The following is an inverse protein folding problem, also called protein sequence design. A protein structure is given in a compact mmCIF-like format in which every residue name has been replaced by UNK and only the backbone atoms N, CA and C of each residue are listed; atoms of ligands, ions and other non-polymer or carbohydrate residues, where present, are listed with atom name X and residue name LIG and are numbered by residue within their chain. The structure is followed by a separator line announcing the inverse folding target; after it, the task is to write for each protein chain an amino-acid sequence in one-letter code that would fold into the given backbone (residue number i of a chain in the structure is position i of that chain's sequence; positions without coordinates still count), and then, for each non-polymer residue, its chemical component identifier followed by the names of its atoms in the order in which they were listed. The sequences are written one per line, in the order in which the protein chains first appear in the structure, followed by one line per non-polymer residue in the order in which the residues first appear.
data_IF_328834680796
#
_entry.id   IF_328834680796
#
_cell.length_a   1.000
_cell.length_b   1.000
_cell.length_c   1.000
_cell.angle_alpha   90.00
_cell.angle_beta   90.00
_cell.angle_gamma   90.00
#
_symmetry.space_group_name_H-M   'P 1'
#
loop_
_entity.id
_entity.type
_entity.pdbx_description
1 polymer ?
#
# COMPACT_ATOMS: atom_id res chain seq x y z
N UNK A 1 -32.73 7.30 8.04
CA UNK A 1 -32.81 8.84 7.90
C UNK A 1 -32.19 9.13 6.78
N UNK A 2 -33.07 9.41 5.81
CA UNK A 2 -32.64 9.73 5.05
C UNK A 2 -31.74 11.54 4.63
N UNK A 3 -31.09 10.72 3.78
CA UNK A 3 -28.97 11.70 3.59
C UNK A 3 -30.07 13.18 2.61
N UNK A 4 -30.07 14.37 2.77
CA UNK A 4 -30.88 15.23 2.65
C UNK A 4 -29.77 15.99 1.41
N UNK A 5 -28.45 15.67 1.45
CA UNK A 5 -27.33 15.97 0.45
C UNK A 5 -27.70 16.46 -0.76
N UNK A 6 -27.43 15.42 -1.36
CA UNK A 6 -27.73 15.07 -2.87
C UNK A 6 -28.49 16.21 -3.74
N UNK A 7 -29.82 16.57 -3.18
CA UNK A 7 -30.69 17.12 -3.38
C UNK A 7 -30.16 18.66 -4.10
N UNK A 8 -29.70 19.18 -3.15
CA UNK A 8 -29.37 20.38 -3.21
C UNK A 8 -27.51 20.72 -3.80
N UNK A 9 -27.08 19.37 -4.26
CA UNK A 9 -25.92 19.56 -4.90
C UNK A 9 -26.20 19.66 -6.51
N UNK A 10 -27.25 19.39 -7.03
CA UNK A 10 -27.77 19.15 -8.58
C UNK A 10 -28.28 20.73 -8.61
N UNK A 11 -28.87 21.48 -8.00
CA UNK A 11 -29.36 22.78 -8.04
C UNK A 11 -28.25 23.94 -8.06
N UNK A 12 -26.72 23.77 -7.36
CA UNK A 12 -25.77 24.31 -7.74
C UNK A 12 -25.27 24.20 -8.98
N UNK A 13 -25.33 23.13 -9.02
CA UNK A 13 -24.21 22.48 -10.55
C UNK A 13 -25.09 23.52 -11.71
N UNK A 14 -26.19 22.89 -11.63
CA UNK A 14 -27.24 23.90 -13.07
C UNK A 14 -27.05 25.21 -13.03
N UNK A 15 -26.81 26.12 -11.89
CA UNK A 15 -26.58 27.43 -11.97
C UNK A 15 -25.06 27.65 -12.33
N UNK A 16 -23.96 27.24 -12.16
CA UNK A 16 -22.17 27.11 -12.05
C UNK A 16 -22.64 26.71 -13.55
N UNK A 17 -23.05 26.08 -14.54
CA UNK A 17 -22.88 25.19 -15.74
C UNK A 17 -23.68 26.12 -16.73
N UNK A 18 -24.52 26.89 -16.56
CA UNK A 18 -25.17 28.41 -17.44
C UNK A 18 -24.03 29.45 -17.17
N UNK A 19 -23.23 29.84 -16.15
CA UNK A 19 -22.23 31.13 -15.62
C UNK A 19 -21.18 30.32 -16.38
N UNK A 20 -20.85 29.17 -16.63
CA UNK A 20 -19.75 29.11 -17.19
C UNK A 20 -19.83 28.91 -19.09
N UNK A 21 -20.83 28.38 -19.46
CA UNK A 21 -21.46 28.64 -20.34
C UNK A 21 -21.36 30.06 -21.29
N UNK A 22 -22.11 30.95 -20.26
CA UNK A 22 -21.83 32.66 -20.74
C UNK A 22 -20.63 32.75 -20.73
N UNK A 23 -19.28 32.60 -19.86
CA UNK A 23 -18.66 33.12 -20.09
C UNK A 23 -17.65 32.39 -22.06
N UNK A 24 -17.99 31.30 -21.85
CA UNK A 24 -17.46 30.30 -23.08
C UNK A 24 -17.65 31.45 -24.05
N UNK A 25 -19.13 31.80 -24.21
CA UNK A 25 -19.62 32.80 -25.59
C UNK A 25 -19.18 34.03 -25.57
N UNK A 26 -18.04 35.01 -24.98
CA UNK A 26 -17.41 36.26 -24.80
C UNK A 26 -16.07 35.93 -25.45
N UNK A 27 -14.95 34.85 -25.81
CA UNK A 27 -13.96 34.50 -26.54
C UNK A 27 -13.55 34.14 -27.43
N UNK A 28 -13.98 34.45 -28.34
CA UNK A 28 -13.97 34.41 -29.79
C UNK A 28 -12.15 34.79 -30.17
N UNK A 29 -11.55 33.73 -30.98
CA UNK A 29 -10.22 33.89 -31.04
C UNK A 29 -8.74 33.72 -29.92
N UNK A 30 -8.16 33.05 -30.03
CA UNK A 30 -6.95 32.53 -30.69
C UNK A 30 -6.64 30.89 -30.73
N UNK A 31 -6.40 30.40 -31.75
CA UNK A 31 -6.04 28.49 -32.33
C UNK A 31 -4.23 28.67 -31.57
N UNK A 32 -4.11 27.65 -31.10
CA UNK A 32 -3.19 27.10 -30.82
C UNK A 32 -3.50 25.55 -30.21
N UNK A 33 -2.69 24.54 -31.53
CA UNK A 33 -3.28 23.14 -31.27
C UNK A 33 -2.40 22.84 -30.52
N UNK A 34 -2.74 21.86 -29.16
CA UNK A 34 -2.20 21.56 -28.33
C UNK A 34 -3.46 20.28 -28.11
N UNK A 35 -2.89 19.04 -28.71
CA UNK A 35 -3.71 17.41 -28.38
C UNK A 35 -3.39 17.53 -26.85
N UNK A 36 -4.05 17.98 -25.98
CA UNK A 36 -4.53 17.45 -24.85
C UNK A 36 -5.84 16.41 -25.26
N UNK A 37 -5.61 15.21 -25.08
CA UNK A 37 -5.93 14.03 -25.00
C UNK A 37 -6.96 14.77 -23.30
N UNK A 38 -8.23 15.23 -23.62
CA UNK A 38 -8.84 15.44 -21.95
C UNK A 38 -9.36 14.41 -22.46
N UNK A 39 -9.01 13.38 -20.65
CA UNK A 39 -10.15 12.11 -20.31
C UNK A 39 -10.81 13.21 -20.00
N UNK A 40 -12.45 13.28 -20.48
CA UNK A 40 -13.65 13.73 -19.77
C UNK A 40 -13.59 12.75 -18.21
N UNK A 41 -13.22 13.03 -17.20
CA UNK A 41 -13.13 12.58 -16.08
C UNK A 41 -14.11 13.04 -15.90
N UNK A 42 -15.41 12.33 -15.40
CA UNK A 42 -16.71 12.66 -14.45
C UNK A 42 -16.58 12.96 -13.59
N UNK A 43 -16.24 14.34 -12.77
CA UNK A 43 -16.44 14.86 -11.51
C UNK A 43 -17.11 14.18 -9.92
N UNK A 44 -18.43 14.15 -10.69
CA UNK A 44 -19.44 13.21 -10.21
C UNK A 44 -19.36 12.10 -9.30
N UNK A 45 -18.53 11.23 -10.61
CA UNK A 45 -17.64 10.22 -10.44
C UNK A 45 -16.92 10.13 -9.16
N UNK A 46 -15.99 10.71 -9.21
CA UNK A 46 -14.69 11.12 -8.33
C UNK A 46 -15.23 11.16 -6.96
N UNK A 47 -16.28 12.15 -6.89
CA UNK A 47 -16.61 12.55 -5.56
C UNK A 47 -17.28 11.48 -4.98
N UNK A 48 -18.28 10.39 -5.69
CA UNK A 48 -18.83 9.69 -5.22
C UNK A 48 -17.80 8.53 -4.68
N UNK A 49 -16.75 8.42 -5.67
CA UNK A 49 -15.61 7.20 -4.67
C UNK A 49 -14.98 8.10 -3.60
N UNK A 50 -14.46 8.98 -3.68
CA UNK A 50 -13.86 10.18 -2.27
C UNK A 50 -14.79 9.54 -1.34
N UNK A 51 -15.85 9.65 -1.57
CA UNK A 51 -16.81 9.04 -0.38
C UNK A 51 -17.29 7.83 -0.24
N UNK A 52 -17.30 7.22 -0.83
CA UNK A 52 -17.48 5.50 -0.76
C UNK A 52 -16.10 5.26 -0.01
N UNK A 53 -15.11 5.77 -0.82
CA UNK A 53 -13.42 4.77 -0.29
C UNK A 53 -13.59 5.68 1.15
N UNK A 54 -13.77 6.81 1.89
CA UNK A 54 -13.55 7.21 3.07
C UNK A 54 -14.75 6.41 3.88
N UNK A 55 -15.43 6.40 3.84
CA UNK A 55 -16.86 5.94 4.78
C UNK A 55 -16.45 4.38 4.59
N UNK A 56 -16.28 3.86 3.30
CA UNK A 56 -15.28 2.05 3.70
C UNK A 56 -14.37 2.27 4.91
N UNK A 57 -13.54 3.04 4.70
CA UNK A 57 -11.97 2.50 5.73
C UNK A 57 -12.54 3.19 7.30
N UNK A 58 -13.67 4.40 7.16
CA UNK A 58 -14.10 4.49 8.67
C UNK A 58 -14.55 3.07 9.38
N UNK A 59 -16.06 2.28 8.12
CA UNK A 59 -16.40 0.74 8.69
C UNK A 59 -15.16 0.26 8.99
N UNK A 60 -14.32 -0.11 8.36
CA UNK A 60 -12.75 -0.72 8.64
C UNK A 60 -12.66 -0.38 10.02
N UNK A 61 -12.41 0.50 10.47
CA UNK A 61 -12.06 1.15 11.92
C UNK A 61 -13.12 0.55 12.78
N UNK A 62 -14.44 0.90 12.83
CA UNK A 62 -15.38 0.65 13.44
C UNK A 62 -16.37 -0.31 13.68
N UNK A 63 -15.73 -1.30 12.74
CA UNK A 63 -16.19 -2.71 12.27
C UNK A 63 -17.83 -3.07 12.07
N UNK A 64 -18.15 -1.69 11.25
CA UNK A 64 -19.48 -1.57 10.87
C UNK A 64 -19.52 -2.31 9.27
N UNK A 65 -19.51 -3.48 9.25
CA UNK A 65 -20.13 -4.36 8.32
C UNK A 65 -20.96 -4.29 7.53
N UNK A 66 -21.74 -3.81 7.93
CA UNK A 66 -23.14 -3.61 6.94
C UNK A 66 -23.27 -2.29 6.67
N UNK A 67 -22.27 -1.09 6.99
CA UNK A 67 -22.17 -0.31 6.40
C UNK A 67 -21.34 -0.28 4.98
N UNK A 68 -20.64 -1.36 5.04
CA UNK A 68 -19.60 -2.31 3.94
C UNK A 68 -20.33 -3.06 3.03
N UNK A 69 -21.05 -3.38 3.20
CA UNK A 69 -22.56 -4.16 2.50
C UNK A 69 -22.94 -3.74 1.67
N UNK A 70 -24.01 -2.30 2.22
CA UNK A 70 -24.68 -1.09 1.69
C UNK A 70 -23.94 -0.66 0.22
N UNK A 71 -22.50 -0.63 0.65
CA UNK A 71 -21.93 -0.37 -0.69
C UNK A 71 -21.62 -1.24 -1.97
N UNK A 72 -22.15 -2.84 -1.89
CA UNK A 72 -21.83 -3.93 -2.93
C UNK A 72 -23.07 -4.21 -3.38
N UNK A 73 -23.51 -4.99 -4.57
CA UNK A 73 -24.47 -5.65 -4.75
C UNK A 73 -23.90 -7.24 -4.24
N UNK A 74 -24.50 -7.52 -3.47
CA UNK A 74 -23.87 -8.68 -2.35
C UNK A 74 -24.77 -9.62 -3.36
N UNK A 75 -26.03 -9.35 -4.38
CA UNK A 75 -26.70 -10.73 -5.37
C UNK A 75 -26.18 -11.06 -6.04
N UNK A 76 -25.29 -10.00 -6.57
CA UNK A 76 -24.10 -10.37 -7.66
C UNK A 76 -22.93 -11.29 -7.63
N UNK A 77 -22.74 -11.72 -8.37
CA UNK A 77 -21.47 -12.88 -8.02
C UNK A 77 -19.85 -11.66 -7.69
N UNK A 78 -19.80 -10.98 -8.50
CA UNK A 78 -18.75 -10.22 -8.80
C UNK A 78 -18.79 -8.97 -7.53
N UNK A 79 -20.13 -8.85 -7.15
CA UNK A 79 -20.17 -7.79 -6.20
C UNK A 79 -19.78 -8.51 -4.62
N UNK A 80 -20.42 -9.85 -4.46
CA UNK A 80 -20.23 -10.71 -3.39
C UNK A 80 -18.99 -10.70 -3.32
N UNK A 81 -18.39 -11.23 -4.01
CA UNK A 81 -16.59 -11.32 -4.25
C UNK A 81 -15.40 -10.43 -3.39
N UNK A 82 -16.59 -9.07 -4.01
CA UNK A 82 -15.54 -7.77 -4.05
C UNK A 82 -15.96 -7.21 -1.69
N UNK A 83 -16.98 -7.84 -1.44
CA UNK A 83 -17.58 -7.45 -0.36
C UNK A 83 -16.99 -8.50 0.81
N UNK A 84 -17.03 -9.58 0.28
CA UNK A 84 -16.40 -10.30 1.00
C UNK A 84 -14.58 -10.15 1.49
N UNK A 85 -14.00 -9.29 0.17
CA UNK A 85 -12.65 -8.85 0.51
C UNK A 85 -12.21 -7.99 1.58
N UNK A 86 -13.30 -7.30 1.19
CA UNK A 86 -13.75 -6.10 2.51
C UNK A 86 -13.58 -6.75 3.84
N UNK A 87 -14.84 -8.01 4.08
CA UNK A 87 -14.17 -8.39 5.44
C UNK A 87 -13.56 -9.04 5.52
N UNK A 88 -12.54 -9.62 4.99
CA UNK A 88 -11.58 -10.35 5.39
C UNK A 88 -9.95 -9.64 5.88
N UNK A 89 -10.36 -8.24 5.05
CA UNK A 89 -8.80 -6.74 5.79
C UNK A 89 -9.65 -6.51 7.21
N UNK A 90 -10.91 -6.44 6.81
CA UNK A 90 -11.55 -5.86 8.68
C UNK A 90 -10.89 -6.83 9.62
N UNK A 91 -11.66 -8.54 9.13
CA UNK A 91 -10.72 -9.42 10.53
C UNK A 91 -9.76 -9.29 10.16
N UNK A 92 -8.58 -9.29 8.96
CA UNK A 92 -7.07 -9.46 9.00
C UNK A 92 -6.72 -7.69 10.16
N UNK A 93 -6.88 -6.51 9.67
CA UNK A 93 -6.61 -5.37 10.39
C UNK A 93 -6.83 -5.26 12.30
N UNK A 94 -8.04 -6.17 12.30
CA UNK A 94 -8.58 -6.72 13.92
C UNK A 94 -7.53 -7.10 14.14
N UNK A 95 -6.97 -8.46 13.99
CA UNK A 95 -6.34 -9.34 14.53
C UNK A 95 -5.08 -9.17 14.67
N UNK A 96 -4.60 -8.28 13.59
CA UNK A 96 -3.36 -7.89 13.62
C UNK A 96 -2.94 -7.05 15.00
N UNK A 97 -4.06 -5.71 15.12
CA UNK A 97 -4.38 -5.01 15.62
C UNK A 97 -4.19 -5.73 17.29
N UNK A 98 -4.88 -6.17 17.69
CA UNK A 98 -4.78 -7.36 18.79
C UNK A 98 -3.71 -7.72 19.52
N UNK A 99 -3.02 -8.34 17.85
CA UNK A 99 -1.49 -8.76 18.11
C UNK A 99 -0.48 -8.04 18.59
N UNK A 100 -0.40 -6.45 17.59
CA UNK A 100 0.19 -5.99 17.76
C UNK A 100 0.30 -4.76 19.38
N UNK A 101 -0.81 -4.81 20.07
CA UNK A 101 -2.29 -3.97 21.26
C UNK A 101 -1.68 -2.36 20.79
N UNK A 102 -2.40 -2.05 19.23
CA UNK A 102 -2.98 -0.71 18.82
C UNK A 102 -3.85 -0.80 18.45
N UNK A 103 -4.11 0.16 18.37
CA UNK A 103 -5.64 0.79 17.37
C UNK A 103 -5.40 2.03 16.79
N UNK A 104 -5.91 1.24 15.70
CA UNK A 104 -5.91 1.97 14.23
C UNK A 104 -7.15 3.54 14.73
N UNK A 105 -6.83 5.09 14.47
CA UNK A 105 -7.31 6.01 14.76
C UNK A 105 -7.84 6.72 13.44
N UNK A 106 -7.10 6.55 12.33
CA UNK A 106 -7.45 6.87 11.19
C UNK A 106 -6.91 5.91 9.93
N UNK A 107 -8.40 5.73 8.52
CA UNK A 107 -7.23 5.29 7.70
C UNK A 107 -7.82 6.12 6.58
N UNK A 108 -7.35 7.24 5.51
CA UNK A 108 -7.51 7.84 4.80
C UNK A 108 -6.67 7.54 3.56
N UNK A 109 -8.00 7.89 2.62
CA UNK A 109 -7.40 7.44 1.15
C UNK A 109 -7.68 8.59 0.28
N UNK A 110 -6.47 8.48 -0.60
CA UNK A 110 -6.03 9.58 -1.96
C UNK A 110 -6.07 8.82 -3.04
N UNK A 111 -7.18 9.64 -3.82
CA UNK A 111 -7.49 8.63 -5.56
C UNK A 111 -6.73 9.13 -6.23
N UNK A 112 -6.68 8.57 -7.38
CA UNK A 112 -6.07 9.28 -8.33
C UNK A 112 -6.68 8.72 -9.18
N UNK A 113 -8.37 9.18 -9.74
CA UNK A 113 -9.06 8.61 -11.23
C UNK A 113 -8.31 8.27 -12.11
N UNK A 114 -8.01 7.28 -13.24
CA UNK A 114 -7.21 7.14 -14.48
C UNK A 114 -8.22 7.27 -15.66
N UNK A 115 -9.17 6.45 -14.94
CA UNK A 115 -10.31 6.54 -16.11
C UNK A 115 -11.76 6.57 -15.58
N UNK A 116 -12.57 6.72 -16.42
CA UNK A 116 -14.31 6.33 -15.99
C UNK A 116 -14.98 6.34 -17.61
N UNK A 117 -15.64 4.99 -17.25
CA UNK A 117 -16.34 4.66 -19.00
C UNK A 117 -17.60 4.68 -18.61
N UNK A 118 -18.15 5.22 -19.21
CA UNK A 118 -19.85 5.33 -19.03
C UNK A 118 -20.31 3.78 -20.12
N UNK A 119 -20.57 3.09 -19.89
CA UNK A 119 -21.10 1.40 -20.58
C UNK A 119 -22.56 1.10 -20.56
N UNK A 120 -23.58 2.39 -20.61
CA UNK A 120 -25.17 1.95 -20.70
C UNK A 120 -25.63 1.29 -19.39
N UNK A 121 -25.46 0.63 -18.83
CA UNK A 121 -25.72 -0.21 -17.56
C UNK A 121 -24.77 0.23 -16.89
N UNK A 122 -23.78 0.12 -16.87
CA UNK A 122 -22.75 1.11 -15.49
C UNK A 122 -21.39 1.97 -16.01
N UNK A 123 -20.84 2.15 -14.77
CA UNK A 123 -19.55 3.02 -14.99
C UNK A 123 -18.11 2.51 -14.83
N UNK A 124 -17.57 2.23 -15.42
CA UNK A 124 -16.60 1.37 -15.45
C UNK A 124 -14.89 2.64 -14.85
N UNK A 125 -14.57 2.48 -13.73
CA UNK A 125 -13.23 2.87 -13.04
C UNK A 125 -11.96 2.26 -13.13
N UNK A 126 -10.71 2.62 -13.17
CA UNK A 126 -9.82 2.39 -12.82
C UNK A 126 -8.97 3.99 -11.85
N UNK A 127 -8.57 2.88 -10.96
CA UNK A 127 -8.07 4.06 -10.19
C UNK A 127 -7.05 3.48 -9.56
N UNK A 128 -6.08 4.50 -8.77
CA UNK A 128 -5.35 4.10 -7.90
C UNK A 128 -5.55 4.69 -6.67
N UNK A 129 -5.17 3.90 -5.42
CA UNK A 129 -5.57 4.39 -4.12
C UNK A 129 -4.11 4.49 -3.50
N UNK A 130 -3.98 5.76 -2.27
CA UNK A 130 -2.98 5.46 -1.72
C UNK A 130 -3.48 5.99 0.08
N UNK A 131 -3.47 4.59 0.67
CA UNK A 131 -4.11 5.10 1.66
C UNK A 131 -3.20 4.96 2.85
N UNK A 132 -3.35 6.05 3.38
CA UNK A 132 -2.67 6.03 4.61
C UNK A 132 -3.36 5.66 6.08
N UNK A 133 -2.82 5.45 7.26
CA UNK A 133 -3.26 4.22 7.86
C UNK A 133 -2.65 4.82 9.33
N UNK A 134 -3.24 5.70 10.03
CA UNK A 134 -2.61 6.33 11.48
C UNK A 134 -3.09 5.41 12.71
N UNK A 135 -2.05 5.04 13.22
CA UNK A 135 -2.41 4.23 15.12
C UNK A 135 -1.67 4.67 15.85
N UNK A 136 -2.12 4.01 17.46
CA UNK A 136 -1.41 4.37 18.40
C UNK A 136 -1.46 2.85 19.14
N UNK A 137 -0.13 2.76 19.98
CA UNK A 137 -0.47 1.77 21.42
C UNK A 137 -1.36 1.98 22.30
N UNK A 138 -1.65 0.90 22.81
CA UNK A 138 -2.75 1.48 23.91
C UNK A 138 -2.39 2.56 25.48
N UNK A 139 -1.28 2.26 25.41
CA UNK A 139 0.09 2.41 26.82
C UNK A 139 0.39 4.07 26.38
N UNK A 140 0.30 4.16 24.48
CA UNK A 140 0.74 5.76 24.24
C UNK A 140 0.12 6.18 23.52
N UNK A 141 -1.34 6.70 24.12
CA UNK A 141 -2.18 6.93 22.60
C UNK A 141 -1.60 8.38 21.96
N UNK A 142 -0.76 9.22 22.68
CA UNK A 142 -0.23 10.60 21.94
C UNK A 142 1.01 10.68 20.82
N UNK A 143 1.48 8.99 20.92
CA UNK A 143 2.62 8.81 19.67
C UNK A 143 2.08 7.84 18.71
N UNK A 144 1.57 9.18 17.27
CA UNK A 144 1.06 8.38 16.32
C UNK A 144 1.83 7.80 15.32
N UNK A 145 1.46 6.72 15.02
CA UNK A 145 2.39 5.85 14.04
C UNK A 145 1.49 6.39 12.54
N UNK A 146 2.47 6.46 11.59
CA UNK A 146 1.25 6.10 10.28
C UNK A 146 2.37 5.54 9.15
N UNK A 147 1.58 4.44 8.17
CA UNK A 147 2.35 3.99 7.38
C UNK A 147 1.37 4.04 5.90
N UNK A 148 1.98 3.99 4.43
CA UNK A 148 1.20 3.76 3.71
C UNK A 148 0.72 2.40 2.60
N UNK A 149 -0.56 2.55 2.02
CA UNK A 149 -0.15 1.27 1.54
C UNK A 149 -1.37 2.03 0.20
N UNK A 150 -0.33 1.37 -1.42
CA UNK A 150 -0.80 1.94 -2.79
C UNK A 150 -1.44 0.28 -3.10
N UNK A 151 -2.98 0.91 -3.76
CA UNK A 151 -3.25 -0.41 -4.48
C UNK A 151 -4.03 0.41 -5.99
N UNK A 152 -4.24 -0.58 -7.13
CA UNK A 152 -4.53 -0.27 -8.21
C UNK A 152 -6.05 -0.87 -8.34
N UNK A 153 -6.91 0.09 -8.56
CA UNK A 153 -8.73 -1.26 -8.56
C UNK A 153 -9.21 -0.44 -9.99
N UNK A 154 -9.68 -1.70 -10.20
CA UNK A 154 -10.47 -2.00 -11.91
C UNK A 154 -11.85 -1.99 -10.68
N UNK A 155 -13.09 -1.40 -10.87
CA UNK A 155 -14.21 -1.46 -10.71
C UNK A 155 -15.41 -0.82 -11.56
N UNK A 156 -16.72 -1.48 -11.10
CA UNK A 156 -17.66 -1.62 -11.97
C UNK A 156 -18.77 -0.68 -11.10
N UNK A 157 -19.07 0.45 -11.17
CA UNK A 157 -20.90 0.92 -10.48
C UNK A 157 -22.26 0.73 -11.31
N UNK A 158 -23.26 0.78 -10.17
CA UNK A 158 -24.59 0.88 -10.73
C UNK A 158 -25.02 1.97 -9.80
N UNK A 159 -25.88 3.05 -10.42
CA UNK A 159 -26.83 3.61 -9.87
C UNK A 159 -28.21 2.82 -9.51
N UNK A 160 -28.44 2.90 -8.36
CA UNK A 160 -29.69 2.00 -7.92
C UNK A 160 -30.24 2.78 -6.43
N UNK A 161 -31.62 2.93 -6.57
CA UNK A 161 -32.40 3.60 -5.64
C UNK A 161 -31.74 5.45 -5.40
N UNK A 162 -30.99 5.64 -6.45
CA UNK A 162 -30.52 6.65 -6.04
C UNK A 162 -28.94 7.28 -4.98
N UNK A 163 -28.25 6.04 -5.18
CA UNK A 163 -26.98 5.07 -4.70
C UNK A 163 -26.51 4.72 -5.68
N UNK A 164 -24.91 4.71 -5.56
CA UNK A 164 -23.88 4.20 -6.29
C UNK A 164 -23.79 2.86 -5.60
N UNK A 165 -24.21 1.53 -6.28
CA UNK A 165 -23.18 0.13 -5.49
C UNK A 165 -22.19 0.01 -6.11
N UNK A 166 -21.32 -0.57 -5.91
CA UNK A 166 -19.78 -1.72 -6.62
C UNK A 166 -20.73 -2.73 -7.02
N UNK A 167 -20.45 -3.23 -8.27
CA UNK A 167 -21.29 -4.50 -9.09
C UNK A 167 -19.74 -5.36 -8.70
N UNK A 168 -18.87 -4.69 -9.26
CA UNK A 168 -17.39 -5.55 -9.15
C UNK A 168 -16.35 -4.69 -8.66
N UNK A 169 -15.24 -5.27 -8.19
CA UNK A 169 -14.00 -4.18 -7.90
C UNK A 169 -13.27 -5.79 -7.50
N UNK A 170 -11.72 -5.19 -8.34
CA UNK A 170 -10.56 -5.85 -7.98
C UNK A 170 -9.38 -5.06 -7.90
N UNK A 171 -8.46 -5.39 -6.93
CA UNK A 171 -7.27 -4.98 -6.89
C UNK A 171 -6.47 -6.04 -6.09
N UNK A 172 -5.21 -5.77 -5.45
CA UNK A 172 -4.20 -6.86 -5.21
C UNK A 172 -4.34 -6.12 -3.59
N UNK A 173 -5.01 -7.24 -2.89
CA UNK A 173 -5.57 -7.20 -1.90
C UNK A 173 -4.04 -7.34 -0.95
N UNK A 174 -3.62 -6.04 0.42
CA UNK A 174 -2.36 -6.44 0.65
C UNK A 174 -2.36 -7.06 1.89
N UNK A 175 -4.00 -7.47 2.64
CA UNK A 175 -4.22 -8.29 3.66
C UNK A 175 -4.85 -9.62 2.98
N UNK A 176 -4.45 -10.55 1.92
CA UNK A 176 -4.85 -11.30 1.52
C UNK A 176 -4.58 -12.78 2.03
N UNK A 177 -3.05 -13.00 3.22
CA UNK A 177 -3.25 -13.98 3.79
C UNK A 177 -3.81 -13.94 5.28
N UNK A 178 -3.99 -14.95 5.85
CA UNK A 178 -5.09 -15.23 6.92
C UNK A 178 -3.78 -14.78 8.46
N UNK A 179 -4.69 -14.26 9.99
CA UNK A 179 -3.98 -14.17 10.40
C UNK A 179 -4.87 -15.07 11.65
N UNK A 180 -4.37 -16.24 12.15
CA UNK A 180 -4.89 -16.96 13.02
C UNK A 180 -4.55 -16.93 14.30
N UNK A 181 -4.97 -15.90 15.77
CA UNK A 181 -4.55 -15.48 16.87
C UNK A 181 -4.63 -16.89 17.55
N UNK A 182 -5.49 -18.02 17.29
CA UNK A 182 -5.58 -18.94 18.56
C UNK A 182 -4.23 -19.80 18.51
N UNK A 183 -2.94 -19.85 17.19
CA UNK A 183 -2.13 -20.24 16.95
C UNK A 183 -0.76 -19.77 17.55
N UNK A 184 -1.07 -18.72 17.83
CA UNK A 184 -0.05 -17.77 18.12
C UNK A 184 0.12 -17.17 19.92
N UNK A 185 0.70 -17.33 20.91
CA UNK A 185 0.65 -16.50 22.26
C UNK A 185 0.63 -14.99 22.00
N UNK A 186 -0.32 -14.31 22.16
CA UNK A 186 -0.72 -12.82 21.59
C UNK A 186 -0.45 -12.07 22.91
N UNK A 187 -0.92 -12.46 24.02
CA UNK A 187 -0.51 -11.91 25.32
C UNK A 187 1.21 -11.57 25.55
N UNK A 188 2.19 -12.58 25.58
CA UNK A 188 3.33 -12.60 25.52
C UNK A 188 4.06 -12.02 24.01
N UNK A 189 3.19 -11.83 23.10
CA UNK A 189 3.68 -11.04 21.93
C UNK A 189 3.73 -9.36 22.58
N UNK A 190 2.36 -9.37 22.52
CA UNK A 190 1.98 -8.02 23.07
C UNK A 190 2.34 -7.39 24.13
N UNK A 191 2.79 -8.18 25.21
CA UNK A 191 3.64 -7.92 26.78
C UNK A 191 5.21 -7.02 25.72
N UNK A 192 5.29 -8.18 25.25
CA UNK A 192 7.08 -7.63 24.47
C UNK A 192 6.77 -6.32 23.61
N UNK A 193 6.44 -6.67 22.85
CA UNK A 193 5.99 -4.84 21.64
C UNK A 193 5.97 -4.54 22.63
N UNK A 194 5.06 -4.13 23.79
CA UNK A 194 4.45 -2.32 24.20
C UNK A 194 5.24 -2.44 25.37
N UNK A 195 6.56 -3.49 26.12
CA UNK A 195 7.72 -3.13 26.86
C UNK A 195 8.39 -2.39 26.20
N UNK A 196 8.54 -2.67 24.66
CA UNK A 196 9.54 -1.60 24.11
C UNK A 196 9.71 -0.20 24.19
N UNK A 197 10.42 0.42 23.78
CA UNK A 197 10.45 2.27 23.55
C UNK A 197 10.97 2.36 21.95
N UNK A 198 11.01 3.76 21.55
CA UNK A 198 11.61 3.93 20.61
C UNK A 198 12.94 3.65 20.20
N UNK A 199 13.48 3.33 19.05
CA UNK A 199 14.91 3.27 18.76
C UNK A 199 15.54 4.50 18.14
N UNK A 200 16.89 4.80 18.77
CA UNK A 200 17.75 6.01 18.14
C UNK A 200 18.39 5.56 16.55
N UNK A 201 17.75 5.95 16.01
CA UNK A 201 18.15 5.95 14.35
C UNK A 201 18.88 6.95 13.49
N UNK A 202 18.94 7.57 14.85
CA UNK A 202 20.03 9.09 14.45
C UNK A 202 21.45 9.02 13.69
N UNK A 203 22.03 8.10 13.84
CA UNK A 203 23.47 7.91 13.85
C UNK A 203 23.87 6.70 12.86
N UNK A 204 22.84 6.11 12.08
CA UNK A 204 22.99 5.53 10.60
C UNK A 204 23.67 6.11 9.73
N UNK A 205 24.54 5.62 8.85
CA UNK A 205 25.00 6.12 8.32
C UNK A 205 24.71 6.30 6.53
N UNK A 206 25.82 7.42 5.89
CA UNK A 206 24.69 8.15 5.06
C UNK A 206 24.20 7.38 3.85
N UNK A 207 25.32 6.54 3.86
CA UNK A 207 24.34 5.45 2.81
C UNK A 207 23.22 4.55 3.33
N UNK A 208 23.02 4.59 4.36
CA UNK A 208 21.81 4.40 5.31
C UNK A 208 20.63 4.99 4.49
N UNK A 209 21.05 5.98 4.96
CA UNK A 209 19.82 7.13 5.31
C UNK A 209 19.47 7.97 3.24
N UNK A 210 20.70 7.38 2.39
CA UNK A 210 20.28 7.61 1.01
C UNK A 210 19.21 6.19 0.37
N UNK A 211 19.39 5.24 1.14
CA UNK A 211 18.92 3.76 0.91
C UNK A 211 17.42 4.21 1.45
N UNK A 212 17.18 4.94 2.40
CA UNK A 212 15.94 5.06 3.20
C UNK A 212 15.04 6.38 1.98
N UNK A 213 15.92 7.80 1.64
CA UNK A 213 15.35 8.61 0.84
C UNK A 213 14.90 8.19 -0.15
N UNK A 214 15.48 7.14 -1.10
CA UNK A 214 15.16 6.65 -2.47
C UNK A 214 14.28 5.90 -2.25
N UNK A 215 13.80 4.26 -1.38
CA UNK A 215 12.48 4.26 -1.00
C UNK A 215 11.55 4.91 -0.98
N UNK A 216 11.73 6.14 -0.40
CA UNK A 216 10.22 7.10 0.57
C UNK A 216 9.64 7.52 -0.71
N UNK A 217 10.70 7.69 -2.14
CA UNK A 217 10.27 8.72 -3.48
C UNK A 217 9.98 7.96 -4.58
N UNK A 218 10.50 6.46 -4.33
CA UNK A 218 9.91 6.05 -5.31
C UNK A 218 9.20 4.36 -4.96
N UNK A 219 8.01 4.33 -4.26
CA UNK A 219 7.83 3.62 -3.37
C UNK A 219 6.40 3.39 -4.28
N UNK A 220 6.20 4.08 -5.06
CA UNK A 220 4.85 4.11 -6.44
C UNK A 220 3.47 4.42 -5.34
N UNK A 221 2.51 3.53 -5.64
CA UNK A 221 1.09 4.61 -5.07
C UNK A 221 1.55 4.60 -3.94
N UNK A 222 2.18 4.06 -3.22
CA UNK A 222 2.27 4.64 -1.40
C UNK A 222 3.81 5.50 -0.83
N UNK A 223 3.69 6.43 -2.01
CA UNK A 223 4.39 7.42 -1.34
C UNK A 223 3.72 8.17 -1.26
N UNK A 224 4.50 9.32 -0.33
CA UNK A 224 3.44 10.58 -0.46
C UNK A 224 3.48 11.38 -1.86
N UNK A 225 2.44 12.73 -1.51
CA UNK A 225 1.89 13.39 -2.69
C UNK A 225 2.99 14.02 -3.40
N UNK A 226 3.98 14.61 -2.61
CA UNK A 226 4.90 15.62 -2.81
C UNK A 226 6.08 15.23 -4.09
N UNK A 227 5.52 13.16 -3.95
CA UNK A 227 6.69 12.05 -5.08
C UNK A 227 5.66 12.19 -6.34
N UNK A 228 4.51 12.39 -6.27
CA UNK A 228 3.88 12.20 -7.26
C UNK A 228 3.37 10.59 -7.59
N UNK A 229 3.16 9.70 -6.96
CA UNK A 229 3.12 8.30 -6.66
C UNK A 229 3.69 7.49 -7.86
N UNK A 230 5.01 7.97 -7.74
CA UNK A 230 5.72 7.11 -8.75
C UNK A 230 7.08 6.25 -8.60
N UNK A 231 7.02 5.30 -9.66
CA UNK A 231 7.85 4.48 -9.82
C UNK A 231 9.67 4.83 -10.62
N UNK A 232 10.68 4.86 -10.09
CA UNK A 232 11.98 5.46 -10.65
C UNK A 232 11.72 5.11 -12.16
N UNK A 233 11.35 5.63 -13.33
CA UNK A 233 11.66 5.77 -14.66
C UNK A 233 12.63 4.97 -15.62
N UNK A 234 14.03 5.24 -14.80
CA UNK A 234 15.48 4.73 -15.53
C UNK A 234 14.93 3.09 -15.33
N UNK A 235 13.94 2.40 -14.55
CA UNK A 235 14.20 1.26 -14.36
C UNK A 235 12.49 0.55 -15.19
N UNK A 236 12.89 -0.87 -15.45
CA UNK A 236 11.49 -1.20 -15.80
C UNK A 236 10.56 -1.64 -14.50
N UNK A 237 9.51 -1.44 -14.98
CA UNK A 237 8.63 -2.39 -13.87
C UNK A 237 8.04 -3.50 -13.87
N UNK A 238 8.22 -4.64 -13.56
CA UNK A 238 8.51 -5.79 -13.42
C UNK A 238 7.22 -6.41 -12.83
N UNK A 239 6.24 -5.97 -12.11
CA UNK A 239 4.57 -6.01 -11.99
C UNK A 239 4.01 -6.71 -12.68
N UNK A 240 3.68 -6.59 -13.92
CA UNK A 240 3.02 -7.34 -15.03
C UNK A 240 3.80 -8.53 -15.04
N UNK A 241 5.02 -9.14 -14.82
CA UNK A 241 5.81 -10.01 -15.36
C UNK A 241 5.99 -10.81 -13.87
N UNK A 242 5.18 -10.61 -13.07
CA UNK A 242 4.91 -11.14 -11.71
C UNK A 242 5.87 -10.88 -10.07
N UNK A 243 5.78 -9.41 -10.03
CA UNK A 243 6.90 -8.69 -9.54
C UNK A 243 7.83 -7.92 -9.48
N UNK A 244 7.89 -6.88 -8.74
CA UNK A 244 8.71 -5.77 -8.79
C UNK A 244 9.59 -5.50 -7.42
N UNK A 245 9.37 -6.41 -6.32
CA UNK A 245 10.11 -6.18 -4.88
C UNK A 245 11.53 -6.26 -4.92
N UNK A 246 11.88 -7.66 -6.10
CA UNK A 246 13.60 -7.82 -5.70
C UNK A 246 14.05 -6.42 -7.00
N UNK A 247 13.43 -6.61 -7.52
CA UNK A 247 14.13 -5.11 -8.36
C UNK A 247 13.98 -3.53 -7.75
N UNK A 248 12.85 -3.22 -7.11
CA UNK A 248 13.13 -2.17 -5.97
C UNK A 248 14.02 -2.59 -4.85
N UNK A 249 14.02 -3.32 -4.43
CA UNK A 249 15.37 -3.54 -3.36
C UNK A 249 16.57 -3.42 -3.72
N UNK A 250 16.83 -3.97 -5.14
CA UNK A 250 18.29 -3.73 -6.32
C UNK A 250 18.35 -2.22 -6.28
N UNK A 251 17.25 -1.29 -6.45
CA UNK A 251 17.52 0.08 -6.84
C UNK A 251 17.92 1.13 -5.50
N UNK A 252 17.42 0.39 -4.30
CA UNK A 252 17.43 0.97 -2.94
C UNK A 252 18.53 0.73 -2.77
N UNK A 253 19.37 -0.08 -3.02
CA UNK A 253 20.58 -0.71 -2.36
C UNK A 253 21.67 -0.05 -3.38
N UNK A 254 21.26 0.06 -4.95
CA UNK A 254 21.78 0.25 -5.91
C UNK A 254 22.49 1.69 -5.56
N UNK A 255 21.35 2.78 -6.09
CA UNK A 255 21.00 4.22 -6.18
C UNK A 255 21.39 5.09 -4.71
N UNK A 256 20.40 4.14 -4.05
CA UNK A 256 20.32 4.77 -2.60
C UNK A 256 21.58 4.65 -1.56
N UNK A 257 21.82 3.19 -1.58
CA UNK A 257 22.90 2.27 -0.55
C UNK A 257 24.24 2.43 -1.36
N UNK A 258 24.58 2.86 -2.68
CA UNK A 258 25.93 3.00 -2.96
C UNK A 258 26.29 1.51 -3.23
N UNK A 259 25.85 0.64 -3.10
CA UNK A 259 26.70 -0.34 -4.15
C UNK A 259 26.93 0.11 -4.99
N UNK A 260 28.40 -1.42 -5.34
CA UNK A 260 28.86 -1.16 -7.11
C UNK A 260 28.16 -2.41 -7.67
N UNK A 261 27.67 -2.59 -8.76
CA UNK A 261 27.09 -3.30 -9.50
C UNK A 261 27.89 -4.48 -9.76
N UNK A 262 27.76 -6.08 -9.45
CA UNK A 262 28.84 -6.88 -10.12
C UNK A 262 28.03 -7.73 -11.52
N UNK A 263 28.66 -8.41 -12.16
CA UNK A 263 27.91 -9.36 -12.87
C UNK A 263 26.56 -10.20 -12.69
N UNK A 264 27.14 -10.71 -11.54
CA UNK A 264 25.44 -11.48 -11.17
C UNK A 264 24.39 -10.44 -10.45
N UNK A 265 24.70 -9.22 -10.05
CA UNK A 265 23.74 -8.23 -9.86
C UNK A 265 23.48 -6.96 -10.51
N UNK A 266 23.22 -7.25 -11.48
CA UNK A 266 23.21 -5.57 -12.41
C UNK A 266 22.06 -5.31 -13.38
N UNK A 267 22.13 -4.33 -13.69
CA UNK A 267 21.14 -3.51 -14.46
C UNK A 267 21.70 -2.72 -15.81
N UNK A 268 21.30 -2.79 -17.06
CA UNK A 268 21.42 -1.98 -17.48
C UNK A 268 20.68 -2.05 -19.10
N UNK A 269 21.37 -1.49 -20.18
CA UNK A 269 20.92 -1.60 -21.30
C UNK A 269 20.00 -2.75 -21.92
N UNK A 270 20.77 -4.02 -21.61
CA UNK A 270 20.40 -5.66 -21.95
C UNK A 270 19.15 -6.06 -21.04
N UNK A 271 19.26 -5.18 -20.27
CA UNK A 271 17.92 -5.76 -19.15
C UNK A 271 18.81 -6.01 -17.26
N UNK A 272 17.94 -7.32 -16.89
CA UNK A 272 18.69 -6.93 -15.43
C UNK A 272 18.70 -8.75 -14.88
N UNK A 273 19.73 -8.91 -14.44
CA UNK A 273 20.39 -10.25 -13.71
C UNK A 273 19.05 -10.62 -13.10
N UNK A 274 19.39 -11.89 -13.37
CA UNK A 274 18.25 -12.88 -11.93
C UNK A 274 18.36 -12.50 -10.57
N UNK A 275 19.53 -11.96 -9.87
CA UNK A 275 19.70 -11.98 -9.08
C UNK A 275 19.40 -10.30 -8.25
N UNK A 276 18.94 -9.26 -9.46
CA UNK A 276 18.39 -8.13 -9.72
C UNK A 276 16.98 -7.92 -9.19
N UNK A 277 16.66 -8.75 -10.27
CA UNK A 277 14.62 -9.26 -10.24
C UNK A 277 14.29 -10.41 -9.63
N UNK A 278 14.63 -11.25 -9.10
CA UNK A 278 13.67 -12.19 -8.53
C UNK A 278 14.02 -12.33 -7.22
N UNK A 279 13.37 -12.44 -6.07
CA UNK A 279 13.58 -12.30 -4.71
C UNK A 279 14.33 -13.37 -4.65
N UNK A 280 13.97 -14.94 -4.58
CA UNK A 280 15.50 -15.71 -4.34
C UNK A 280 16.39 -15.44 -4.64
N UNK A 281 16.86 -15.23 -6.40
CA UNK A 281 17.93 -14.62 -6.92
C UNK A 281 19.10 -13.41 -5.82
N UNK A 282 17.67 -12.44 -5.73
CA UNK A 282 18.70 -11.26 -4.76
C UNK A 282 19.06 -11.75 -3.37
N UNK A 283 18.02 -12.84 -2.42
CA UNK A 283 18.30 -12.89 -0.99
C UNK A 283 19.98 -13.92 -1.52
N UNK A 284 19.96 -15.25 -2.24
CA UNK A 284 20.84 -15.93 -2.44
C UNK A 284 22.18 -15.28 -2.65
N UNK A 285 22.13 -13.96 -3.61
CA UNK A 285 23.32 -13.46 -3.86
C UNK A 285 23.44 -12.39 -2.93
N UNK A 286 22.89 -11.93 -2.10
CA UNK A 286 23.20 -10.86 -0.88
C UNK A 286 23.88 -11.77 0.29
N UNK A 287 23.44 -12.82 0.64
CA UNK A 287 23.96 -13.89 1.19
C UNK A 287 25.13 -14.13 0.99
N UNK A 288 25.69 -14.99 -0.33
CA UNK A 288 26.89 -15.54 -0.39
C UNK A 288 27.47 -14.71 -1.31
N UNK A 289 27.51 -13.41 -1.50
CA UNK A 289 28.35 -12.37 -2.13
C UNK A 289 29.40 -11.98 -0.40
N UNK A 290 28.64 -12.50 0.61
CA UNK A 290 29.13 -11.17 1.76
C UNK A 290 28.93 -10.28 2.08
N UNK A 291 27.84 -9.57 1.19
CA UNK A 291 27.24 -8.67 1.71
C UNK A 291 26.19 -7.99 2.06
N UNK A 292 25.56 -9.40 2.74
CA UNK A 292 24.62 -9.23 3.91
C UNK A 292 24.81 -10.83 4.44
N UNK A 293 24.14 -10.55 6.20
CA UNK A 293 24.37 -12.51 6.82
C UNK A 293 22.87 -11.66 7.41
N UNK A 294 22.75 -13.31 7.76
CA UNK A 294 21.40 -13.96 8.33
C UNK A 294 21.97 -13.03 9.82
N UNK A 295 20.33 -12.32 10.44
CA UNK A 295 20.04 -12.13 11.68
C UNK A 295 19.32 -13.12 12.49
N UNK A 296 17.98 -14.03 11.66
CA UNK A 296 17.14 -14.86 12.39
C UNK A 296 16.61 -15.24 10.63
N UNK A 297 16.23 -16.44 11.38
CA UNK A 297 14.98 -17.25 10.17
C UNK A 297 14.24 -17.79 11.15
N UNK A 298 13.02 -17.89 10.66
CA UNK A 298 11.97 -19.05 10.96
C UNK A 298 10.51 -18.33 10.81
N UNK A 299 9.67 -18.86 11.51
CA UNK A 299 8.16 -18.21 11.83
C UNK A 299 7.86 -17.20 12.61
N UNK A 300 7.00 -16.49 12.71
CA UNK A 300 6.72 -15.16 13.11
C UNK A 300 7.26 -15.08 14.47
N UNK A 301 6.66 -16.12 15.48
CA UNK A 301 6.71 -16.18 16.67
C UNK A 301 8.50 -16.64 17.02
N UNK A 302 8.99 -17.18 15.93
CA UNK A 302 10.72 -16.83 16.08
C UNK A 302 11.60 -15.95 16.28
N UNK A 303 11.05 -15.52 15.33
CA UNK A 303 11.88 -13.93 14.68
C UNK A 303 11.84 -12.77 15.26
N UNK A 304 9.59 -12.09 15.62
CA UNK A 304 10.02 -11.19 16.04
C UNK A 304 10.71 -10.34 16.99
N UNK A 305 11.13 -11.10 17.56
CA UNK A 305 12.25 -10.74 18.74
C UNK A 305 13.42 -10.10 17.67
N UNK A 306 14.01 -11.09 17.23
CA UNK A 306 14.79 -10.34 16.17
C UNK A 306 14.82 -8.86 15.72
N UNK A 307 13.23 -8.92 15.16
CA UNK A 307 13.21 -7.69 13.82
C UNK A 307 13.73 -6.41 14.50
N UNK A 308 13.80 -6.24 15.85
CA UNK A 308 14.29 -4.50 16.69
C UNK A 308 15.96 -4.57 16.21
N UNK A 309 16.67 -5.85 15.79
CA UNK A 309 17.97 -5.45 15.26
C UNK A 309 18.15 -5.20 14.04
N UNK A 310 17.44 -4.97 13.25
CA UNK A 310 17.22 -4.33 11.69
C UNK A 310 16.97 -2.89 12.14
N UNK A 311 18.45 -2.84 11.12
CA UNK A 311 18.42 -1.60 10.74
C UNK A 311 17.74 -0.53 9.29
N UNK A 312 17.33 0.26 9.24
CA UNK A 312 17.77 1.09 7.74
C UNK A 312 18.23 0.31 6.64
N UNK A 313 17.89 0.20 5.65
CA UNK A 313 18.85 -0.32 4.53
C UNK A 313 19.10 -1.82 4.55
N UNK A 314 18.73 -2.59 5.71
CA UNK A 314 18.43 -4.24 5.97
C UNK A 314 17.07 -4.75 5.06
N UNK A 315 16.89 -5.76 5.07
CA UNK A 315 15.55 -6.66 4.35
C UNK A 315 15.35 -7.72 4.96
N UNK A 316 14.18 -7.66 4.71
CA UNK A 316 13.35 -9.11 4.92
C UNK A 316 13.24 -9.90 3.70
N UNK A 317 13.08 -11.27 3.91
CA UNK A 317 12.91 -11.83 2.41
C UNK A 317 11.57 -12.59 3.07
N UNK A 318 10.20 -13.12 2.22
CA UNK A 318 9.36 -13.62 2.71
C UNK A 318 8.98 -15.02 1.89
N UNK A 319 9.30 -16.13 3.00
CA UNK A 319 9.41 -17.47 2.60
C UNK A 319 8.01 -18.36 2.28
N UNK A 320 7.35 -18.60 1.38
CA UNK A 320 6.13 -19.50 1.22
C UNK A 320 6.95 -20.68 0.74
N UNK A 321 6.41 -22.28 1.19
CA UNK A 321 6.78 -23.23 0.77
C UNK A 321 7.73 -23.25 0.10
N UNK A 322 8.64 -22.92 0.81
CA UNK A 322 10.29 -23.55 0.59
C UNK A 322 10.67 -22.07 -0.53
N UNK A 323 9.88 -21.12 -1.07
CA UNK A 323 10.43 -20.39 -2.12
C UNK A 323 10.54 -18.70 -1.76
N UNK A 324 11.21 -18.11 -1.62
CA UNK A 324 11.22 -16.67 -1.57
C UNK A 324 10.38 -16.06 -2.43
N UNK A 325 9.23 -15.36 -2.10
CA UNK A 325 8.01 -14.83 -2.63
C UNK A 325 8.14 -13.18 -2.86
N UNK A 326 8.91 -12.96 -1.57
CA UNK A 326 8.45 -11.30 -1.55
C UNK A 326 9.98 -10.68 -1.37
N UNK A 327 10.58 -9.58 -1.39
CA UNK A 327 11.70 -8.62 -0.30
C UNK A 327 10.98 -7.19 0.19
N UNK A 328 11.15 -6.96 0.98
CA UNK A 328 11.26 -5.73 1.80
C UNK A 328 12.15 -5.34 2.18
N UNK A 329 12.45 -3.65 2.04
CA UNK A 329 13.25 -3.12 2.59
C UNK A 329 13.06 -2.64 3.60
N UNK A 330 13.85 -2.51 4.81
CA UNK A 330 13.59 -1.76 6.41
C UNK A 330 14.19 -0.22 5.94
N UNK A 331 13.13 0.49 6.85
CA UNK A 331 13.26 2.21 6.20
C UNK A 331 13.03 3.03 7.45
N UNK A 332 12.47 2.17 8.00
CA UNK A 332 11.70 2.67 9.49
C UNK A 332 12.30 2.06 11.50
N UNK A 333 11.59 2.77 12.20
CA UNK A 333 11.04 1.73 13.01
C UNK A 333 10.05 2.86 13.72
N UNK A 334 8.51 2.07 14.21
CA UNK A 334 7.72 2.89 15.02
C UNK A 334 8.15 3.12 16.65
N UNK A 335 7.06 3.82 17.06
CA UNK A 335 7.59 4.56 18.36
C UNK A 335 7.95 3.46 19.54
N UNK A 336 7.49 2.28 19.23
CA UNK A 336 7.45 0.96 20.07
C UNK A 336 9.09 0.95 19.30
N UNK A 337 9.75 0.72 18.35
CA UNK A 337 10.74 0.57 18.04
C UNK A 337 10.46 -0.83 16.65
N UNK A 338 9.46 -1.05 16.57
CA UNK A 338 8.94 -2.08 15.45
C UNK A 338 9.42 -2.04 14.03
N UNK A 339 10.44 -2.60 13.25
CA UNK A 339 10.50 -2.69 12.31
C UNK A 339 9.91 -2.03 11.14
N UNK A 340 9.66 -1.28 10.45
CA UNK A 340 8.93 -0.83 9.26
C UNK A 340 9.64 -0.97 8.05
N UNK A 341 8.90 -1.43 6.93
CA UNK A 341 9.14 -1.77 5.54
C UNK A 341 8.81 -1.30 4.45
N UNK A 342 9.40 -1.22 3.59
CA UNK A 342 9.00 -0.35 2.20
C UNK A 342 9.38 -1.19 1.46
N UNK A 343 8.21 -1.48 0.39
CA UNK A 343 8.64 -2.11 -0.78
C UNK A 343 7.61 -2.25 -2.30
N UNK A 344 7.77 -2.77 -3.24
CA UNK A 344 6.68 -2.75 -4.53
C UNK A 344 6.07 -4.21 -4.88
N UNK A 345 4.98 -4.23 -5.41
CA UNK A 345 4.10 -5.43 -5.03
C UNK A 345 3.53 -5.70 -3.90
N UNK A 346 2.06 -4.81 -4.11
CA UNK A 346 1.04 -3.70 -3.15
C UNK A 346 2.56 -2.91 -2.34
N UNK A 347 2.05 -1.77 -3.34
CA UNK A 347 3.29 -0.77 -2.67
C UNK A 347 3.48 -0.23 -1.57
N UNK A 348 4.02 -0.06 -0.77
CA UNK A 348 4.23 0.10 1.04
C UNK A 348 5.20 0.76 0.95
N UNK A 349 5.01 1.55 2.39
CA UNK A 349 5.41 2.80 2.53
C UNK A 349 5.89 2.66 4.25
N UNK A 350 6.95 2.53 4.96
CA UNK A 350 7.05 2.41 6.43
C UNK A 350 6.03 1.66 6.81
N UNK A 351 5.17 0.22 6.40
CA UNK A 351 4.44 -0.74 6.59
C UNK A 351 5.23 -1.46 8.06
N UNK A 352 4.57 -2.10 8.81
CA UNK A 352 5.03 -2.69 9.95
C UNK A 352 5.50 -4.17 9.19
N UNK A 353 6.39 -4.94 9.13
CA UNK A 353 7.11 -5.76 8.03
C UNK A 353 6.37 -6.94 8.31
N UNK A 354 5.68 -7.59 9.35
CA UNK A 354 4.92 -8.60 9.15
C UNK A 354 3.37 -7.86 8.59
N UNK A 355 3.16 -7.34 8.95
CA UNK A 355 1.40 -6.58 8.00
C UNK A 355 1.21 -7.24 7.04
N UNK A 356 0.05 -7.56 6.58
CA UNK A 356 -0.54 -8.60 5.58
C UNK A 356 -0.06 -9.80 5.06
N UNK A 357 0.95 -10.33 6.34
CA UNK A 357 1.63 -11.39 6.38
C UNK A 357 0.93 -12.81 6.67
N UNK A 358 1.15 -14.03 6.64
CA UNK A 358 -0.04 -15.30 7.27
C UNK A 358 1.32 -15.48 8.83
N UNK A 359 0.38 -15.67 9.77
CA UNK A 359 1.17 -16.43 11.22
C UNK A 359 2.13 -17.93 10.52
N UNK A 360 1.28 -18.50 9.77
CA UNK A 360 1.11 -20.27 9.82
C UNK A 360 1.88 -20.72 8.80
N UNK A 361 1.89 -20.08 7.86
CA UNK A 361 2.82 -20.16 5.95
C UNK A 361 3.58 -19.92 5.83
N UNK A 362 4.06 -18.52 6.34
CA UNK A 362 4.92 -17.32 6.11
C UNK A 362 6.33 -18.03 7.32
N UNK A 363 7.77 -18.40 6.31
CA UNK A 363 9.05 -17.58 7.10
C UNK A 363 9.81 -16.51 6.74
N UNK A 364 10.03 -16.16 7.65
CA UNK A 364 10.96 -14.58 7.38
C UNK A 364 12.26 -14.79 7.30
N UNK A 365 13.00 -14.47 6.31
CA UNK A 365 14.58 -14.01 6.83
C UNK A 365 14.66 -12.90 7.31
N UNK A 366 15.33 -12.36 8.19
CA UNK A 366 15.74 -11.10 8.59
C UNK A 366 17.15 -10.74 8.21
N UNK A 367 17.65 -9.95 7.36
CA UNK A 367 18.84 -10.19 6.80
C UNK A 367 19.57 -8.61 7.14
N UNK A 368 20.45 -8.64 7.67
CA UNK A 368 21.20 -7.43 7.93
C UNK A 368 22.31 -7.34 6.50
N UNK A 369 22.39 -5.93 5.79
CA UNK A 369 23.50 -5.55 5.03
C UNK A 369 24.67 -5.15 5.18
N UNK A 370 25.54 -5.37 4.79
CA UNK A 370 27.03 -4.86 5.07
C UNK A 370 27.21 -3.78 4.81
N UNK A 371 26.73 -2.28 4.93
CA UNK A 371 26.91 -0.94 4.59
C UNK A 371 28.09 -0.47 4.48
#
# INVERSE_FOLDING_TARGET
MKIPIIKKIKSRFIKLAILIALILLLSESVSVGVFHTVFNIDEEIVDVLEVMFRDRNQAIITGDVELIKAMYNTESKYGNWAYEYELRKVKYINNWGKKQGVIFIEINPTLVVRSVKDKEEKIAVNLMCSTEYKYVYGDTPDQVNTFRIGTYHILDLIEKDEAWIITKEWYTDPFADSLNLERINVDSINEYIISQGTRDLSEIGERRIGAVEYADKYCGAASEEQFDFKYNKAYKNYNPQGGDCANFASQVLYVGGKFKKTNSWSYDKNGATRAWVNADGFKSYWLNSGRASVIAYGSYEKVYKASYKLLPGDFIAYEKKGDITHISVVTGADSKGYSLVTCHNTDRNKVPWDLGWSNSNIRFWLIHVHF
#
